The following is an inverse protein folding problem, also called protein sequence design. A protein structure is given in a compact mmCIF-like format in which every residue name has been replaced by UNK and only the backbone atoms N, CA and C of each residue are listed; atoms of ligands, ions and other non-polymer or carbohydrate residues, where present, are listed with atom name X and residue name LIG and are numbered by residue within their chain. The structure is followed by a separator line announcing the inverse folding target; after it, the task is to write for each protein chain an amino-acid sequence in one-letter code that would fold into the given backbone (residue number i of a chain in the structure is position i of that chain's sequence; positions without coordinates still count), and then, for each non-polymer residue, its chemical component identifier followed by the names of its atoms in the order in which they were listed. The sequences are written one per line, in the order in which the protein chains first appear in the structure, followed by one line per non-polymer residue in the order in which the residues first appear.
data_IF_629475250708
#
_entry.id   IF_629475250708
#
_cell.length_a   1.000
_cell.length_b   1.000
_cell.length_c   1.000
_cell.angle_alpha   90.00
_cell.angle_beta   90.00
_cell.angle_gamma   90.00
#
_symmetry.space_group_name_H-M   'P 1'
#
loop_
_entity.id
_entity.type
_entity.pdbx_description
1 polymer ?
#
# COMPACT_ATOMS: atom_id res chain seq x y z
N UNK A 1 6.37 -29.53 -11.08
CA UNK A 1 6.13 -28.43 -9.81
C UNK A 1 6.05 -29.51 -8.63
N UNK A 2 7.31 -29.00 -7.44
CA UNK A 2 7.65 -29.22 -6.32
C UNK A 2 7.84 -28.68 -5.33
N UNK A 3 7.27 -28.22 -4.58
CA UNK A 3 7.22 -27.49 -3.54
C UNK A 3 8.40 -27.98 -2.46
N UNK A 4 8.90 -27.23 -2.42
CA UNK A 4 9.71 -27.21 -0.83
C UNK A 4 10.11 -26.50 0.37
N UNK A 5 8.69 -26.07 0.55
CA UNK A 5 8.41 -25.70 1.92
C UNK A 5 7.44 -24.38 1.72
N UNK A 6 6.84 -24.22 2.50
CA UNK A 6 6.27 -22.64 3.02
C UNK A 6 6.47 -22.30 4.03
N UNK A 7 6.81 -21.02 4.02
CA UNK A 7 7.44 -20.42 5.43
C UNK A 7 6.14 -18.49 5.70
N UNK A 8 6.16 -18.92 6.87
CA UNK A 8 5.56 -17.49 7.10
C UNK A 8 6.75 -16.13 7.50
N UNK A 9 6.75 -15.32 6.51
CA UNK A 9 8.01 -14.17 6.89
C UNK A 9 7.61 -13.24 7.09
N UNK A 10 6.17 -12.72 7.14
CA UNK A 10 5.96 -11.84 8.16
C UNK A 10 4.26 -12.35 8.98
N UNK A 11 3.73 -11.68 9.32
CA UNK A 11 2.78 -11.80 10.12
C UNK A 11 1.63 -11.31 8.91
N UNK A 12 1.72 -11.16 8.13
CA UNK A 12 1.01 -10.71 6.84
C UNK A 12 1.15 -11.59 5.24
N UNK A 13 2.05 -12.13 5.28
CA UNK A 13 2.33 -12.84 4.04
C UNK A 13 3.29 -14.21 4.46
N UNK A 14 2.69 -15.13 3.42
CA UNK A 14 3.72 -16.56 3.57
C UNK A 14 4.35 -16.35 2.40
N UNK A 15 5.53 -17.30 2.23
CA UNK A 15 6.38 -17.49 0.72
C UNK A 15 6.63 -18.71 0.70
N UNK A 16 6.77 -19.48 -0.38
CA UNK A 16 6.98 -21.09 -1.22
C UNK A 16 7.69 -20.73 -2.06
N UNK A 17 9.18 -21.87 -2.06
CA UNK A 17 9.79 -21.98 -2.90
C UNK A 17 9.54 -23.15 -3.59
N UNK A 18 9.00 -23.01 -4.89
CA UNK A 18 8.11 -23.94 -6.03
C UNK A 18 9.47 -24.13 -7.03
N UNK A 19 9.77 -25.56 -6.92
CA UNK A 19 10.71 -26.14 -8.07
C UNK A 19 9.93 -26.33 -9.02
N UNK A 20 10.33 -26.11 -10.33
CA UNK A 20 9.92 -26.37 -11.47
C UNK A 20 10.96 -26.94 -12.72
N UNK A 21 10.49 -27.94 -13.15
CA UNK A 21 11.38 -28.78 -13.85
C UNK A 21 10.52 -28.68 -15.33
N UNK A 22 11.26 -28.34 -16.32
CA UNK A 22 10.72 -28.57 -18.00
C UNK A 22 11.35 -28.48 -18.92
N UNK A 23 11.85 -29.93 -19.60
CA UNK A 23 12.34 -30.10 -20.58
C UNK A 23 14.20 -30.36 -20.30
N UNK A 24 13.85 -31.03 -18.87
CA UNK A 24 15.30 -31.14 -18.53
C UNK A 24 15.93 -30.00 -17.92
N UNK A 25 15.73 -28.64 -17.81
CA UNK A 25 15.68 -27.39 -16.98
C UNK A 25 15.11 -27.54 -15.55
N UNK A 26 16.06 -27.19 -14.69
CA UNK A 26 15.54 -26.64 -13.66
C UNK A 26 15.09 -25.18 -13.03
N UNK A 27 14.31 -24.77 -12.84
CA UNK A 27 14.20 -23.25 -12.24
C UNK A 27 13.07 -23.50 -10.77
N UNK A 28 13.71 -22.41 -9.57
CA UNK A 28 13.05 -22.04 -8.62
C UNK A 28 12.49 -20.82 -9.00
N UNK A 29 11.21 -20.98 -8.08
CA UNK A 29 9.76 -20.25 -8.35
C UNK A 29 9.82 -19.71 -6.61
N UNK A 30 10.05 -18.07 -6.71
CA UNK A 30 9.34 -17.46 -5.23
C UNK A 30 8.07 -17.45 -5.16
N UNK A 31 6.75 -17.94 -4.67
CA UNK A 31 5.62 -17.75 -4.73
C UNK A 31 5.29 -17.20 -3.01
N UNK A 32 4.79 -15.57 -3.54
CA UNK A 32 4.46 -14.81 -2.01
C UNK A 32 2.80 -14.62 -2.07
N UNK A 33 2.04 -14.78 -0.93
CA UNK A 33 1.05 -14.50 -0.70
C UNK A 33 0.35 -14.09 0.57
N UNK A 34 0.11 -12.88 0.28
CA UNK A 34 -0.28 -11.80 0.87
C UNK A 34 -1.91 -12.01 1.41
N UNK A 35 -1.92 -12.47 2.72
CA UNK A 35 -3.21 -12.34 3.54
C UNK A 35 -3.45 -11.34 3.90
N UNK A 36 -3.08 -10.69 4.47
CA UNK A 36 -3.54 -9.46 5.36
C UNK A 36 -4.08 -8.26 4.70
N UNK A 37 -5.02 -8.83 3.77
CA UNK A 37 -5.53 -7.48 2.78
C UNK A 37 -7.30 -7.18 3.60
N UNK A 38 -7.90 -8.48 4.08
CA UNK A 38 -9.02 -8.16 4.87
C UNK A 38 -10.02 -8.42 3.45
N UNK A 39 -11.34 -7.68 3.71
CA UNK A 39 -12.46 -7.91 2.82
C UNK A 39 -13.25 -6.75 2.54
N UNK A 40 -11.96 -5.65 3.13
CA UNK A 40 -12.71 -4.02 2.77
C UNK A 40 -11.80 -4.03 1.21
N UNK A 41 -11.96 -2.56 0.82
CA UNK A 41 -11.30 -2.01 -0.26
C UNK A 41 -9.74 -2.10 -0.31
N UNK A 42 -8.87 -1.86 1.16
CA UNK A 42 -7.86 -1.14 1.41
C UNK A 42 -7.57 -2.23 1.99
N UNK A 43 -5.39 -2.52 2.45
CA UNK A 43 -5.22 -3.71 3.65
C UNK A 43 -5.66 -3.11 4.69
N UNK A 44 -5.68 -4.39 5.81
CA UNK A 44 -5.88 -3.89 7.75
C UNK A 44 -3.99 -3.15 7.77
N UNK A 45 -3.65 -3.79 7.11
CA UNK A 45 -1.70 -3.35 7.70
C UNK A 45 -0.86 -2.66 6.81
N UNK A 46 -1.79 -1.17 6.01
CA UNK A 46 -0.97 -0.39 5.42
C UNK A 46 0.39 -0.54 5.24
N UNK A 47 1.43 -0.41 6.42
CA UNK A 47 2.81 -0.50 6.72
C UNK A 47 3.31 -1.67 6.27
N UNK A 48 2.45 -2.86 5.87
CA UNK A 48 2.51 -4.00 6.09
C UNK A 48 2.67 -4.70 4.63
N UNK A 49 1.94 -3.96 3.50
CA UNK A 49 1.90 -4.15 2.25
C UNK A 49 3.10 -3.28 1.60
N UNK A 50 3.86 -1.79 2.20
CA UNK A 50 4.76 -1.11 1.87
C UNK A 50 6.06 -2.12 1.95
N UNK A 51 6.37 -3.26 3.25
CA UNK A 51 7.54 -4.36 4.06
C UNK A 51 7.33 -5.23 2.66
N UNK A 52 6.13 -5.64 2.09
CA UNK A 52 5.87 -6.85 1.47
C UNK A 52 6.66 -6.17 0.05
N UNK A 53 6.01 -5.65 -0.10
CA UNK A 53 6.77 -4.48 -1.70
C UNK A 53 8.17 -4.39 -2.11
N UNK A 54 8.79 -3.82 -0.66
CA UNK A 54 10.36 -3.95 -0.73
C UNK A 54 10.94 -5.68 -0.88
N UNK A 55 10.07 -6.11 0.31
CA UNK A 55 10.74 -7.64 0.60
C UNK A 55 10.57 -8.13 -1.26
N UNK A 56 9.82 -8.29 -1.80
CA UNK A 56 9.15 -9.00 -3.38
C UNK A 56 10.35 -8.15 -4.32
N UNK A 57 10.56 -7.19 -4.23
CA UNK A 57 11.82 -6.56 -4.98
C UNK A 57 13.55 -6.62 -4.45
N UNK A 58 13.38 -6.77 -3.37
CA UNK A 58 15.31 -7.46 -2.72
C UNK A 58 14.71 -8.97 -2.98
N UNK A 59 13.98 -9.81 -2.96
CA UNK A 59 13.82 -11.15 -3.61
C UNK A 59 14.16 -10.94 -5.09
N UNK A 60 13.55 -10.34 -5.95
CA UNK A 60 13.62 -10.39 -7.40
C UNK A 60 15.15 -10.21 -7.81
N UNK A 61 15.51 -9.21 -7.10
CA UNK A 61 17.43 -9.24 -7.57
C UNK A 61 18.35 -10.00 -7.15
N UNK A 62 17.71 -10.96 -6.20
CA UNK A 62 18.54 -12.11 -5.44
C UNK A 62 18.36 -12.97 -6.48
N UNK A 63 17.22 -13.76 -6.79
CA UNK A 63 16.45 -14.74 -7.60
C UNK A 63 17.39 -14.29 -9.49
N UNK A 64 17.18 -12.69 -9.36
CA UNK A 64 17.86 -12.94 -10.93
C UNK A 64 19.38 -12.75 -11.05
N UNK A 65 19.93 -12.46 -10.06
CA UNK A 65 21.54 -13.02 -9.69
C UNK A 65 22.12 -14.67 -9.52
N UNK A 66 20.85 -15.03 -9.04
CA UNK A 66 21.54 -16.41 -8.95
C UNK A 66 21.30 -17.19 -10.48
N UNK A 67 19.80 -16.83 -10.71
CA UNK A 67 19.52 -17.31 -12.28
C UNK A 67 20.76 -16.39 -13.42
N UNK A 68 21.63 -15.63 -13.21
CA UNK A 68 22.53 -15.01 -14.32
C UNK A 68 23.66 -16.36 -13.62
N UNK A 69 24.22 -16.25 -12.11
CA UNK A 69 25.12 -17.19 -11.94
C UNK A 69 25.45 -18.52 -13.16
N UNK A 70 24.15 -18.86 -12.62
CA UNK A 70 23.62 -20.19 -12.79
C UNK A 70 23.41 -20.57 -14.51
N UNK A 71 23.91 -19.30 -15.06
CA UNK A 71 23.51 -19.42 -16.54
C UNK A 71 22.53 -19.65 -17.28
N UNK A 72 21.30 -19.98 -16.83
CA UNK A 72 20.10 -19.87 -17.18
C UNK A 72 19.52 -18.58 -17.75
N UNK A 73 20.05 -17.31 -17.07
CA UNK A 73 19.07 -16.02 -18.03
C UNK A 73 20.45 -15.12 -18.11
N UNK A 74 20.73 -14.03 -19.10
CA UNK A 74 21.54 -13.08 -19.46
C UNK A 74 21.07 -12.42 -19.05
N UNK A 75 22.32 -11.45 -18.42
CA UNK A 75 22.01 -10.30 -17.53
C UNK A 75 21.66 -9.14 -18.19
N UNK A 76 21.10 -9.08 -19.88
CA UNK A 76 20.21 -8.24 -20.46
C UNK A 76 18.49 -9.10 -20.77
N UNK A 77 18.52 -10.27 -19.85
CA UNK A 77 17.28 -10.94 -20.33
C UNK A 77 16.17 -10.27 -18.77
N UNK A 78 14.67 -10.10 -19.65
CA UNK A 78 13.94 -9.46 -18.76
C UNK A 78 12.81 -10.67 -18.54
N UNK A 79 12.93 -10.83 -16.90
CA UNK A 79 12.18 -11.80 -16.17
C UNK A 79 11.25 -10.43 -15.62
N UNK A 80 9.70 -10.99 -15.76
CA UNK A 80 8.58 -9.69 -15.10
C UNK A 80 8.71 -10.53 -13.92
N UNK A 81 7.73 -9.92 -12.97
CA UNK A 81 7.20 -10.36 -11.43
C UNK A 81 5.19 -10.39 -11.81
N UNK A 82 4.80 -11.51 -11.71
CA UNK A 82 3.82 -11.88 -12.06
C UNK A 82 2.90 -11.97 -10.73
N UNK A 83 2.23 -10.65 -10.57
CA UNK A 83 1.22 -10.29 -9.31
C UNK A 83 0.02 -10.34 -9.81
N UNK A 84 -0.57 -11.31 -9.00
CA UNK A 84 -2.70 -11.47 -9.50
C UNK A 84 -3.35 -11.23 -7.96
N UNK A 85 -4.83 -11.20 -8.27
CA UNK A 85 -5.77 -11.36 -7.83
C UNK A 85 -6.89 -11.84 -8.25
N UNK A 86 -8.08 -11.75 -7.77
CA UNK A 86 -9.22 -12.30 -8.35
C UNK A 86 -9.27 -11.73 -9.72
N UNK A 87 -9.44 -10.55 -10.32
CA UNK A 87 -9.65 -9.67 -11.36
C UNK A 87 -8.79 -9.42 -12.33
N UNK A 88 -7.58 -9.42 -11.10
CA UNK A 88 -6.51 -8.31 -11.87
C UNK A 88 -6.25 -6.89 -11.76
N UNK A 89 -7.09 -6.25 -11.25
CA UNK A 89 -7.61 -4.98 -11.50
C UNK A 89 -7.68 -4.15 -10.05
N UNK A 90 -8.12 -4.72 -9.38
CA UNK A 90 -7.93 -4.24 -7.98
C UNK A 90 -6.91 -4.17 -6.71
N UNK A 91 -6.62 -5.37 -6.24
CA UNK A 91 -4.99 -5.36 -4.58
C UNK A 91 -3.82 -6.03 -5.94
N UNK A 92 -4.09 -6.66 -6.68
CA UNK A 92 -2.74 -6.54 -7.84
C UNK A 92 -2.69 -5.48 -8.35
N UNK A 93 -3.33 -4.39 -9.11
CA UNK A 93 -3.10 -2.86 -9.33
C UNK A 93 -2.43 -2.03 -8.59
N UNK A 94 -3.30 -2.38 -7.17
CA UNK A 94 -2.92 -1.21 -6.03
C UNK A 94 -1.15 -1.62 -6.07
N UNK A 95 -0.98 -2.74 -5.77
CA UNK A 95 0.47 -3.30 -5.31
C UNK A 95 1.36 -3.03 -6.33
N UNK A 96 1.25 -3.26 -7.63
CA UNK A 96 1.90 -2.75 -9.03
C UNK A 96 1.74 -0.70 -8.79
N UNK A 97 0.74 -0.12 -8.60
CA UNK A 97 0.86 1.06 -8.68
C UNK A 97 1.58 1.70 -7.50
N UNK A 98 1.51 1.25 -6.57
CA UNK A 98 2.69 1.89 -5.08
C UNK A 98 4.02 1.49 -5.60
N UNK A 99 4.10 -0.06 -6.18
CA UNK A 99 5.94 -0.05 -6.49
C UNK A 99 6.50 0.78 -7.69
N UNK A 100 5.26 1.17 -8.70
CA UNK A 100 5.82 2.23 -9.75
C UNK A 100 5.95 3.76 -8.61
N UNK A 101 4.95 4.11 -7.95
CA UNK A 101 5.21 5.05 -7.13
C UNK A 101 6.70 5.47 -6.25
N UNK A 102 6.76 4.17 -5.59
CA UNK A 102 8.37 4.36 -4.91
C UNK A 102 9.13 4.36 -5.27
N UNK A 103 9.23 3.49 -6.68
CA UNK A 103 10.96 3.79 -7.94
C UNK A 103 10.84 5.66 -8.23
N UNK A 104 9.53 5.87 -8.49
CA UNK A 104 9.30 6.77 -8.88
C UNK A 104 9.72 8.21 -7.97
N UNK A 105 9.62 7.87 -6.67
CA UNK A 105 9.87 8.90 -5.26
C UNK A 105 11.13 8.93 -4.99
N UNK A 106 12.51 6.91 -5.15
CA UNK A 106 13.44 6.62 -5.25
C UNK A 106 14.21 7.58 -6.48
N UNK A 107 13.71 7.46 -7.37
CA UNK A 107 14.55 8.13 -8.69
C UNK A 107 14.60 9.51 -8.56
N UNK A 108 13.87 10.33 -8.21
CA UNK A 108 13.28 11.67 -8.40
C UNK A 108 14.26 12.21 -6.87
N UNK A 109 14.09 11.89 -5.78
CA UNK A 109 14.55 11.83 -4.99
C UNK A 109 16.03 12.43 -4.88
N UNK A 110 16.98 11.89 -5.68
CA UNK A 110 18.72 12.11 -6.04
C UNK A 110 18.02 13.22 -6.76
N UNK A 111 17.46 14.02 -7.26
CA UNK A 111 17.26 14.87 -8.89
C UNK A 111 17.47 16.50 -8.03
N UNK A 112 17.86 17.42 -8.48
CA UNK A 112 17.38 19.15 -8.43
C UNK A 112 16.52 19.11 -7.63
N UNK A 113 15.15 18.93 -8.68
CA UNK A 113 14.00 18.65 -8.09
C UNK A 113 13.00 18.19 -7.21
N UNK A 114 14.10 17.14 -6.07
CA UNK A 114 13.07 16.59 -5.57
C UNK A 114 12.19 15.55 -5.84
N UNK A 115 11.85 14.69 -4.63
CA UNK A 115 11.11 13.56 -4.97
C UNK A 115 9.85 14.14 -5.20
N UNK A 116 9.38 13.72 -6.75
CA UNK A 116 8.14 13.71 -7.48
C UNK A 116 7.50 12.72 -7.03
N UNK A 117 6.03 12.71 -7.33
CA UNK A 117 5.01 11.70 -7.48
C UNK A 117 3.37 12.63 -7.83
N UNK A 118 3.41 11.98 -9.30
CA UNK A 118 2.09 12.10 -9.70
C UNK A 118 1.15 10.77 -9.85
N UNK A 119 0.38 10.26 -8.54
CA UNK A 119 -0.27 9.26 -8.62
C UNK A 119 -1.52 9.08 -9.62
N UNK A 120 -1.81 10.14 -10.35
CA UNK A 120 -3.15 10.52 -11.66
C UNK A 120 -2.26 9.76 -12.72
N UNK A 121 -0.85 10.32 -12.98
CA UNK A 121 -0.42 9.75 -14.08
C UNK A 121 0.29 8.38 -13.91
N UNK A 122 0.35 7.73 -13.00
CA UNK A 122 1.00 6.34 -12.74
C UNK A 122 -0.33 5.70 -13.21
N UNK A 123 -1.59 5.95 -12.41
CA UNK A 123 -2.67 5.05 -12.54
C UNK A 123 -3.41 5.06 -14.07
N UNK A 124 -3.44 6.08 -15.11
CA UNK A 124 -3.77 6.34 -15.83
C UNK A 124 -2.60 5.33 -17.14
N UNK A 125 -1.75 5.84 -16.98
CA UNK A 125 -0.43 4.88 -17.60
C UNK A 125 -0.77 3.49 -17.37
N UNK A 126 -1.09 2.88 -15.88
CA UNK A 126 -1.30 1.29 -15.43
C UNK A 126 -2.72 1.15 -16.35
N UNK A 127 -3.40 1.73 -16.56
CA UNK A 127 -5.03 1.59 -17.29
C UNK A 127 -4.43 1.64 -18.76
N UNK A 128 -3.46 1.68 -19.07
CA UNK A 128 -3.28 1.68 -20.38
C UNK A 128 -2.90 0.44 -20.72
N UNK A 129 -2.11 -0.29 -20.00
CA UNK A 129 -1.72 -1.62 -19.93
C UNK A 129 -2.12 -2.46 -19.41
N UNK A 130 -3.58 -2.22 -18.25
CA UNK A 130 -4.39 -3.10 -17.56
C UNK A 130 -5.42 -2.45 -17.63
N UNK A 131 -6.76 -2.40 -18.15
CA UNK A 131 -8.11 -1.77 -18.49
C UNK A 131 -8.51 -2.07 -17.14
N UNK A 132 -9.11 -0.53 -16.86
CA UNK A 132 -9.91 -0.96 -15.39
C UNK A 132 -9.14 -1.02 -14.42
N UNK A 133 -7.61 -0.59 -14.36
CA UNK A 133 -6.80 -1.04 -13.15
C UNK A 133 -7.54 -0.02 -11.78
N UNK A 134 -7.49 0.05 -10.64
CA UNK A 134 -8.05 0.64 -9.96
C UNK A 134 -9.64 1.74 -9.89
N UNK A 135 -10.54 0.97 -9.96
CA UNK A 135 -11.89 1.48 -10.18
C UNK A 135 -12.19 1.82 -8.44
N UNK A 136 -11.59 1.74 -7.55
CA UNK A 136 -12.54 1.87 -6.22
C UNK A 136 -11.78 3.07 -5.67
N UNK A 137 -12.17 4.13 -5.25
CA UNK A 137 -12.03 5.31 -4.85
C UNK A 137 -10.95 5.11 -3.62
N UNK A 138 -11.76 4.42 -2.79
CA UNK A 138 -10.86 4.10 -1.99
C UNK A 138 -9.30 3.20 -1.71
N UNK A 139 -9.41 2.65 -2.93
CA UNK A 139 -7.68 2.13 -3.47
C UNK A 139 -7.04 3.51 -3.61
N UNK A 140 -7.51 4.14 -4.49
CA UNK A 140 -6.98 5.52 -4.97
C UNK A 140 -6.40 6.58 -4.01
N UNK A 141 -7.86 6.34 -3.17
CA UNK A 141 -7.06 7.58 -2.38
C UNK A 141 -5.97 6.45 -0.88
N UNK A 142 -5.98 5.68 -1.05
CA UNK A 142 -4.92 4.64 -0.19
C UNK A 142 -3.30 4.76 -1.18
N UNK A 143 -3.57 5.05 -2.04
CA UNK A 143 -2.08 4.61 -2.88
C UNK A 143 -1.61 6.24 -2.43
N UNK A 144 -1.79 7.42 -2.90
CA UNK A 144 -1.91 8.69 -2.12
C UNK A 144 -1.07 8.66 -0.80
N UNK A 145 -1.96 8.14 0.69
CA UNK A 145 -1.47 8.01 1.56
C UNK A 145 -0.29 6.73 1.96
N UNK A 146 0.03 5.85 1.28
CA UNK A 146 0.50 4.85 0.88
C UNK A 146 2.30 5.01 0.69
N UNK A 147 1.97 6.33 -0.38
CA UNK A 147 2.83 6.88 -0.97
C UNK A 147 3.40 7.91 -0.18
N UNK A 148 2.66 8.55 0.78
CA UNK A 148 3.44 9.98 1.96
C UNK A 148 4.05 9.21 2.98
N UNK A 149 3.17 8.28 3.14
CA UNK A 149 4.14 6.83 4.63
C UNK A 149 5.70 7.01 3.84
N UNK A 150 5.73 6.29 2.32
CA UNK A 150 6.81 5.34 1.98
C UNK A 150 7.81 7.02 1.82
N UNK A 151 7.05 7.85 1.11
CA UNK A 151 8.26 9.16 1.57
C UNK A 151 8.82 9.40 2.91
N UNK A 152 8.15 9.31 3.43
CA UNK A 152 8.18 10.13 5.13
C UNK A 152 9.35 8.97 5.93
N UNK A 153 8.98 7.75 5.31
CA UNK A 153 9.96 6.43 6.05
C UNK A 153 11.69 6.83 5.36
N UNK A 154 11.37 6.85 3.72
CA UNK A 154 12.70 7.44 3.06
C UNK A 154 13.75 8.64 3.65
N UNK A 155 12.64 9.90 4.50
CA UNK A 155 13.10 10.55 4.92
C UNK A 155 13.42 11.73 3.29
N UNK A 156 12.40 11.25 2.58
CA UNK A 156 12.19 12.60 1.41
C UNK A 156 11.44 13.97 1.49
N UNK A 157 10.43 13.68 2.74
CA UNK A 157 9.97 14.72 3.34
C UNK A 157 9.69 15.47 5.02
N UNK A 158 10.55 16.55 4.69
CA UNK A 158 10.74 16.73 6.56
C UNK A 158 9.38 16.44 7.04
N UNK A 159 9.36 16.28 8.30
CA UNK A 159 8.66 16.13 9.53
C UNK A 159 7.48 17.29 9.81
N UNK A 160 7.94 18.23 9.57
CA UNK A 160 7.36 19.57 9.23
C UNK A 160 5.84 19.77 8.58
N UNK A 161 6.14 19.07 7.03
CA UNK A 161 5.91 18.87 6.14
C UNK A 161 4.61 18.29 6.04
N UNK A 162 4.39 17.26 6.85
CA UNK A 162 3.36 16.63 6.19
C UNK A 162 2.38 16.31 8.18
N UNK A 163 3.04 16.62 9.47
CA UNK A 163 2.39 17.09 10.01
C UNK A 163 1.28 18.63 9.95
N UNK A 164 1.38 19.27 8.97
CA UNK A 164 0.62 20.23 8.80
C UNK A 164 -0.92 19.59 7.58
N UNK A 165 -0.56 17.75 7.17
CA UNK A 165 -1.72 17.70 7.04
C UNK A 165 -2.61 17.20 7.75
N UNK A 166 -3.81 17.75 8.39
CA UNK A 166 -4.92 17.38 8.98
C UNK A 166 -5.86 16.62 8.67
N UNK A 167 -5.55 15.08 8.92
CA UNK A 167 -6.27 14.22 8.43
C UNK A 167 -6.97 13.20 8.61
N UNK A 168 -7.06 14.17 10.67
CA UNK A 168 -8.45 13.21 11.80
C UNK A 168 -9.48 14.06 10.59
N UNK A 169 -9.78 15.01 10.19
CA UNK A 169 -10.80 15.91 9.94
C UNK A 169 -11.66 15.69 8.68
N UNK A 170 -10.55 15.17 8.01
CA UNK A 170 -11.04 14.34 6.28
C UNK A 170 -11.67 13.98 6.04
N UNK A 171 -12.66 13.48 7.18
CA UNK A 171 -14.08 12.88 6.82
C UNK A 171 -15.15 13.57 7.81
N UNK A 172 -16.41 14.08 6.99
CA UNK A 172 -17.70 14.08 7.85
C UNK A 172 -18.15 13.21 8.67
N UNK A 173 -18.06 13.58 10.03
CA UNK A 173 -18.53 13.00 11.23
C UNK A 173 -20.24 13.46 11.01
N UNK A 174 -20.64 12.68 11.21
CA UNK A 174 -22.08 12.90 11.43
C UNK A 174 -22.62 13.35 13.08
N UNK A 175 -22.82 14.25 13.07
CA UNK A 175 -23.48 15.18 14.44
C UNK A 175 -24.85 14.25 14.92
N UNK A 176 -24.97 13.50 15.72
CA UNK A 176 -26.35 13.58 16.33
C UNK A 176 -26.81 14.26 17.10
N UNK A 177 -27.81 15.24 17.13
CA UNK A 177 -28.45 15.98 17.16
C UNK A 177 -28.54 15.97 18.83
N UNK A 178 -27.76 16.35 19.53
CA UNK A 178 -27.78 16.84 21.18
C UNK A 178 -28.73 17.17 21.58
N UNK A 179 -30.13 16.77 22.28
CA UNK A 179 -31.09 16.57 22.69
C UNK A 179 -30.91 18.52 23.37
N UNK A 180 -31.63 19.68 22.97
CA UNK A 180 -31.35 20.53 23.64
C UNK A 180 -31.22 20.11 24.86
N UNK A 181 -30.35 20.92 25.64
CA UNK A 181 -30.88 21.14 27.41
C UNK A 181 -32.09 22.16 27.82
N UNK A 182 -33.45 21.43 28.17
CA UNK A 182 -34.11 22.73 28.28
C UNK A 182 -33.63 23.50 29.57
N UNK A 183 -33.50 24.51 29.45
CA UNK A 183 -32.88 25.79 30.57
C UNK A 183 -34.48 25.96 31.36
N UNK A 184 -34.62 25.38 32.80
CA UNK A 184 -35.54 25.73 33.48
C UNK A 184 -35.24 26.95 34.35
N UNK A 185 -35.46 27.92 33.83
CA UNK A 185 -34.96 29.30 34.40
C UNK A 185 -35.58 29.06 36.47
N UNK A 186 -34.54 29.22 37.17
CA UNK A 186 -34.82 29.67 38.20
C UNK A 186 -35.54 31.22 39.16
N UNK A 187 -36.77 30.76 39.11
CA UNK A 187 -37.35 31.86 39.94
C UNK A 187 -37.14 32.02 40.89
N UNK A 188 -36.74 33.24 42.03
CA UNK A 188 -36.44 33.79 43.27
C UNK A 188 -37.73 33.51 43.77
N UNK A 189 -38.22 33.55 45.06
CA UNK A 189 -39.15 33.77 45.56
C UNK A 189 -38.38 34.49 46.98
N UNK A 190 -38.65 35.83 47.31
CA UNK A 190 -38.18 36.47 48.05
C UNK A 190 -39.19 36.04 49.65
N UNK A 191 -38.76 35.90 50.86
CA UNK A 191 -39.05 35.38 52.51
C UNK A 191 -39.76 37.24 52.86
N UNK A 192 -40.85 36.42 53.40
CA UNK A 192 -41.85 36.95 54.13
C UNK A 192 -41.68 38.73 55.19
N UNK A 193 -42.60 39.28 55.47
CA UNK A 193 -43.25 39.32 56.93
C UNK A 193 -44.74 39.60 57.12
N UNK A 194 -45.71 38.92 57.93
CA UNK A 194 -46.43 39.49 58.36
C UNK A 194 -46.62 38.85 60.23
N UNK A 195 -47.05 39.91 60.80
CA UNK A 195 -46.79 40.03 62.20
C UNK A 195 -48.12 38.87 63.22
#
# INVERSE_FOLDING_TARGET
LHNCGTRRIRNTYDAAVIKIEFQGNERRLLHCCFFSWGYRGTPIRPTELLNFISDINYNRDLLIKEAIDAKWMNANDISPISIYCLTGTGRSATVIALDICFRKLDDTAKRTCGPLLDVQDVVLRLRTRRAMAIQKAEQYLFIHLAALEYAVRQRYLAEKSYSEAELDNYFYQKTSPSKEVTEKGNENKPTTPKN
#
